data_IF_654354497084
#
_entry.id   IF_654354497084
#
_cell.length_a   1.000
_cell.length_b   1.000
_cell.length_c   1.000
_cell.angle_alpha   90.00
_cell.angle_beta   90.00
_cell.angle_gamma   90.00
#
_symmetry.space_group_name_H-M   'P 1'
#
loop_
_entity.id
_entity.type
_entity.pdbx_description
1 polymer ?
#
# COMPACT_ATOMS: atom_id res chain seq x y z
N UNK A 1 -6.55 -2.62 -0.63
CA UNK A 1 -5.25 -2.93 0.42
C UNK A 1 -5.03 -4.34 0.35
N UNK A 2 -3.60 -5.05 0.78
CA UNK A 2 -2.96 -5.65 0.61
C UNK A 2 -1.95 -5.69 1.63
N UNK A 3 -1.85 -6.82 2.26
CA UNK A 3 -1.42 -7.11 3.58
C UNK A 3 -0.07 -7.96 3.23
N UNK A 4 1.47 -8.07 3.38
CA UNK A 4 1.91 -9.45 2.95
C UNK A 4 2.39 -9.86 3.86
N UNK A 5 1.83 -11.35 4.26
CA UNK A 5 1.98 -12.24 5.49
C UNK A 5 3.31 -13.57 4.69
N UNK A 6 3.63 -13.84 5.94
CA UNK A 6 4.84 -15.00 5.80
C UNK A 6 4.90 -15.89 4.64
N UNK A 7 3.69 -15.78 4.22
CA UNK A 7 3.75 -16.83 3.06
C UNK A 7 3.61 -16.19 1.74
N UNK A 8 3.41 -15.13 2.06
CA UNK A 8 3.47 -14.23 0.72
C UNK A 8 4.82 -13.78 0.17
N UNK A 9 4.72 -14.05 -0.96
CA UNK A 9 6.37 -12.87 -1.89
C UNK A 9 5.85 -11.86 -2.14
N UNK A 10 6.76 -11.02 -2.15
CA UNK A 10 6.71 -9.36 -2.41
C UNK A 10 6.46 -9.40 -3.76
N UNK A 11 7.18 -10.24 -4.49
CA UNK A 11 6.89 -9.66 -6.03
C UNK A 11 5.31 -10.74 -6.37
N UNK A 12 5.03 -11.44 -5.86
CA UNK A 12 3.67 -12.06 -5.97
C UNK A 12 2.27 -10.77 -5.83
N UNK A 13 2.63 -10.29 -4.50
CA UNK A 13 1.70 -8.91 -4.53
C UNK A 13 1.77 -7.91 -4.95
N UNK A 14 3.64 -7.45 -5.62
CA UNK A 14 3.69 -6.41 -6.24
C UNK A 14 2.73 -6.85 -7.73
N UNK A 15 3.05 -8.01 -8.59
CA UNK A 15 2.12 -8.45 -9.21
C UNK A 15 0.67 -8.16 -9.51
N UNK A 16 0.21 -8.38 -8.30
CA UNK A 16 -1.28 -8.16 -7.83
C UNK A 16 -1.64 -6.68 -7.79
N UNK A 17 -0.86 -5.81 -7.57
CA UNK A 17 -1.15 -4.49 -7.64
C UNK A 17 -1.02 -4.04 -8.82
N UNK A 18 -0.32 -4.55 -9.69
CA UNK A 18 -0.28 -4.10 -11.30
C UNK A 18 -1.85 -4.53 -11.54
N UNK A 19 -2.25 -5.35 -11.35
CA UNK A 19 -3.52 -5.88 -12.34
C UNK A 19 -4.42 -5.14 -11.55
N UNK A 20 -4.48 -4.50 -10.25
CA UNK A 20 -5.69 -3.83 -9.88
C UNK A 20 -5.59 -2.81 -10.69
N UNK A 21 -4.18 -2.12 -10.48
CA UNK A 21 -4.62 -0.67 -11.55
C UNK A 21 -4.78 -0.74 -12.84
N UNK A 22 -4.43 -1.77 -13.69
CA UNK A 22 -5.07 -2.20 -14.67
C UNK A 22 -6.26 -2.24 -15.02
N UNK A 23 -7.46 -2.72 -13.62
CA UNK A 23 -8.13 -3.12 -13.69
C UNK A 23 -9.15 -1.79 -13.46
N UNK A 24 -8.85 -0.49 -13.24
CA UNK A 24 -9.33 0.90 -13.19
C UNK A 24 -8.87 0.91 -11.35
N UNK A 25 -8.22 0.69 -11.14
CA UNK A 25 -7.77 0.77 -9.52
C UNK A 25 -6.86 2.32 -9.19
N UNK A 26 -7.53 3.26 -8.78
CA UNK A 26 -6.59 4.73 -8.52
C UNK A 26 -5.90 4.55 -7.55
N UNK A 27 -5.79 3.84 -6.86
CA UNK A 27 -4.83 4.33 -5.30
C UNK A 27 -5.02 2.46 -4.77
N UNK A 28 -3.70 1.85 -4.36
CA UNK A 28 -3.77 0.75 -3.66
C UNK A 28 -2.39 0.90 -2.66
N UNK A 29 -2.82 -0.19 -1.77
CA UNK A 29 -1.44 0.28 -0.79
C UNK A 29 -0.97 -1.31 -0.81
N UNK A 30 0.28 -1.69 -0.77
CA UNK A 30 0.97 -2.95 -0.56
C UNK A 30 1.42 -2.60 1.14
N UNK A 31 1.33 -3.17 2.26
CA UNK A 31 1.68 -3.40 3.33
C UNK A 31 2.52 -4.42 3.63
N UNK A 32 3.86 -4.15 3.78
CA UNK A 32 5.06 -4.70 4.30
C UNK A 32 5.32 -4.99 5.79
N UNK A 33 5.05 -5.53 6.77
CA UNK A 33 5.04 -5.46 7.82
C UNK A 33 6.73 -6.01 8.58
N UNK A 34 7.24 -6.76 7.68
CA UNK A 34 8.91 -7.09 7.67
C UNK A 34 9.43 -6.01 7.27
N UNK A 35 9.79 -5.36 6.36
CA UNK A 35 10.08 -4.27 6.24
C UNK A 35 10.09 -2.79 6.98
N UNK A 36 8.59 -2.46 7.27
CA UNK A 36 7.89 -1.65 8.02
C UNK A 36 7.89 -0.50 6.88
N UNK A 37 6.89 -1.01 5.71
CA UNK A 37 7.25 0.00 4.84
C UNK A 37 5.40 -0.12 4.12
N UNK A 38 5.46 0.71 3.41
CA UNK A 38 4.14 0.43 2.57
C UNK A 38 4.52 1.05 0.82
N UNK A 39 4.60 0.18 0.22
CA UNK A 39 4.29 0.71 -1.19
C UNK A 39 2.92 1.16 -1.87
N UNK A 40 2.96 2.79 -1.96
CA UNK A 40 1.95 2.87 -2.93
C UNK A 40 1.93 3.56 -4.27
N UNK A 41 1.14 2.62 -4.37
CA UNK A 41 0.47 2.51 -5.86
C UNK A 41 -0.50 3.62 -6.68
N UNK A 42 -0.36 4.35 -7.76
CA UNK A 42 -1.21 5.03 -8.31
C UNK A 42 -0.98 4.81 -9.66
N UNK A 43 -1.97 5.16 -10.33
CA UNK A 43 -1.80 4.48 -11.89
C UNK A 43 -1.16 5.46 -12.80
N UNK A 44 0.05 5.02 -13.70
CA UNK A 44 0.95 5.57 -14.52
C UNK A 44 2.20 6.48 -13.76
N UNK A 45 2.20 5.86 -12.30
CA UNK A 45 3.47 6.10 -11.49
C UNK A 45 4.29 5.14 -10.95
N UNK A 46 5.28 5.05 -10.59
CA UNK A 46 6.69 4.10 -9.85
C UNK A 46 5.78 4.09 -8.56
N UNK A 47 5.44 2.85 -7.58
CA UNK A 47 5.44 2.83 -6.84
C UNK A 47 6.14 3.76 -5.87
N UNK A 48 5.55 4.02 -4.90
CA UNK A 48 6.00 5.54 -3.67
C UNK A 48 6.06 4.62 -2.48
N UNK A 49 7.58 4.54 -1.88
CA UNK A 49 7.68 3.40 -0.61
C UNK A 49 7.76 4.51 0.10
N UNK A 50 6.75 3.93 1.44
CA UNK A 50 7.08 5.08 2.70
C UNK A 50 6.86 4.33 4.23
N UNK A 51 7.69 4.77 5.01
CA UNK A 51 8.03 4.13 6.57
C UNK A 51 6.17 3.96 6.95
N UNK A 52 6.66 3.39 7.79
CA UNK A 52 5.45 3.23 9.09
C UNK A 52 5.11 3.96 9.29
N UNK A 53 6.16 5.36 9.98
CA UNK A 53 5.49 5.82 10.44
C UNK A 53 4.69 7.35 10.10
N UNK A 54 4.97 7.16 8.40
CA UNK A 54 4.51 8.45 7.89
C UNK A 54 2.82 7.72 8.04
N UNK A 55 1.73 8.72 7.57
CA UNK A 55 0.77 8.43 7.85
C UNK A 55 -0.05 8.15 6.35
N UNK A 56 -0.78 7.24 6.31
CA UNK A 56 -1.22 6.73 4.55
C UNK A 56 -2.44 8.36 3.84
N UNK A 57 -2.58 8.83 3.08
CA UNK A 57 -3.75 9.35 2.58
C UNK A 57 -4.91 8.76 1.56
N UNK A 58 -5.69 8.98 1.93
CA UNK A 58 -6.87 8.44 0.74
C UNK A 58 -6.69 9.27 -0.62
N UNK A 59 -6.17 10.02 -0.46
CA UNK A 59 -5.68 11.64 -1.64
C UNK A 59 -7.22 11.63 -2.09
N UNK A 60 -7.62 12.07 -3.03
CA UNK A 60 -9.10 12.05 -3.87
C UNK A 60 -9.76 11.06 -3.92
N UNK A 61 -9.33 9.78 -3.96
CA UNK A 61 -9.97 8.43 -4.26
C UNK A 61 -11.12 8.47 -2.49
N UNK A 62 -10.44 8.49 -1.60
CA UNK A 62 -11.20 8.59 -0.53
C UNK A 62 -10.80 10.30 0.52
N UNK A 63 -11.07 10.98 0.15
CA UNK A 63 -10.62 12.63 0.64
C UNK A 63 -11.02 12.08 1.87
N UNK A 64 -9.79 13.70 2.95
CA UNK A 64 -9.98 13.25 4.38
C UNK A 64 -9.68 12.07 4.99
N UNK A 65 -9.43 10.77 4.34
CA UNK A 65 -9.16 9.51 4.79
C UNK A 65 -7.63 9.62 5.69
N UNK A 66 -7.11 8.85 6.20
CA UNK A 66 -5.86 9.26 6.95
C UNK A 66 -5.45 7.62 7.64
N UNK A 67 -4.86 6.95 7.12
CA UNK A 67 -4.60 5.51 7.94
C UNK A 67 -3.08 5.72 8.50
N UNK A 68 -2.77 5.28 10.01
CA UNK A 68 -1.38 5.48 10.78
C UNK A 68 -1.29 3.80 10.88
N UNK A 69 -0.43 3.06 9.83
CA UNK A 69 0.18 2.00 9.81
C UNK A 69 0.31 1.45 10.97
N UNK A 70 1.42 2.28 11.46
CA UNK A 70 2.53 1.42 12.83
C UNK A 70 1.34 1.82 13.65
N UNK A 71 0.47 2.73 14.00
CA UNK A 71 -0.27 2.35 15.17
C UNK A 71 -1.82 1.62 14.97
N UNK A 72 -2.04 1.03 14.00
CA UNK A 72 -2.83 0.04 13.72
C UNK A 72 -2.35 -1.12 13.69
N UNK A 73 -1.61 -1.67 13.00
CA UNK A 73 -0.62 -2.58 12.79
C UNK A 73 0.09 -3.27 14.44
N UNK A 74 1.03 -2.33 15.04
CA UNK A 74 1.97 -2.32 16.04
C UNK A 74 1.81 -1.79 17.11
N UNK A 75 0.45 -1.60 17.41
CA UNK A 75 -0.11 -1.11 18.73
C UNK A 75 -0.27 -1.84 19.93
#
# INVERSE_FOLDING_TARGET
>A
IELLSENDTLGELQEKMEQYLKNGVRLGWLIDPKSRQTHVYRPEREPEILPFEKALSGEDVLPGFELNVARTLEN
#
